data_IF_425128803995
#
_entry.id   IF_425128803995
#
_cell.length_a   1.000
_cell.length_b   1.000
_cell.length_c   1.000
_cell.angle_alpha   90.00
_cell.angle_beta   90.00
_cell.angle_gamma   90.00
#
_symmetry.space_group_name_H-M   'P 1'
#
loop_
_entity.id
_entity.type
_entity.pdbx_description
1 polymer ?
#
# COMPACT_ATOMS: atom_id res chain seq x y z
N UNK A 1 -3.44 8.89 -9.81
CA UNK A 1 -3.12 8.17 -8.61
C UNK A 1 -2.02 8.13 -7.87
N UNK A 2 -1.74 7.46 -6.57
CA UNK A 2 -0.69 7.43 -5.41
C UNK A 2 0.41 6.78 -6.19
N UNK A 3 1.67 6.76 -6.65
CA UNK A 3 2.62 6.09 -6.90
C UNK A 3 3.34 5.09 -5.92
N UNK A 4 3.28 5.85 -4.58
CA UNK A 4 3.69 5.17 -3.70
C UNK A 4 3.40 3.82 -3.31
N UNK A 5 2.49 3.04 -4.02
CA UNK A 5 1.55 1.56 -3.93
C UNK A 5 2.36 0.83 -4.76
N UNK A 6 1.35 -0.58 -5.18
CA UNK A 6 1.81 -1.44 -5.42
C UNK A 6 2.45 -1.26 -7.32
N UNK A 7 3.75 -1.74 -7.87
CA UNK A 7 3.72 -1.49 -8.92
C UNK A 7 2.00 -2.24 -9.94
N UNK A 8 2.76 -1.99 -11.15
CA UNK A 8 2.04 -2.87 -12.01
C UNK A 8 1.87 -4.03 -11.75
N UNK A 9 1.06 -5.15 -12.09
CA UNK A 9 1.85 -6.66 -12.08
C UNK A 9 2.56 -7.64 -12.60
N UNK A 10 2.44 -7.23 -14.12
CA UNK A 10 3.22 -7.02 -15.23
C UNK A 10 3.61 -5.85 -16.23
N UNK A 11 4.86 -5.63 -16.61
CA UNK A 11 5.21 -4.70 -17.28
C UNK A 11 6.17 -3.28 -17.04
N UNK A 12 5.62 -2.40 -17.53
CA UNK A 12 7.01 -1.36 -16.42
C UNK A 12 5.49 0.05 -16.19
N UNK A 13 5.98 0.73 -15.22
CA UNK A 13 5.21 1.48 -14.77
C UNK A 13 5.41 2.63 -15.96
N UNK A 14 4.27 3.64 -16.17
CA UNK A 14 4.19 4.33 -16.93
C UNK A 14 4.75 5.84 -16.53
N UNK A 15 4.75 6.07 -15.57
CA UNK A 15 6.02 7.26 -15.09
C UNK A 15 7.98 6.62 -15.62
N UNK A 16 7.90 5.77 -15.94
CA UNK A 16 9.50 4.84 -16.02
C UNK A 16 10.27 6.12 -17.28
N UNK A 17 11.06 7.14 -16.44
CA UNK A 17 11.91 7.93 -17.49
C UNK A 17 12.53 7.58 -18.58
N UNK A 18 12.74 5.80 -19.13
CA UNK A 18 13.58 5.16 -19.88
C UNK A 18 12.19 4.45 -20.52
N UNK A 19 12.21 5.25 -21.56
CA UNK A 19 11.09 4.29 -22.74
C UNK A 19 11.88 3.14 -23.06
N UNK A 20 11.38 2.08 -22.95
CA UNK A 20 12.15 1.10 -23.71
C UNK A 20 12.08 1.19 -25.21
N UNK A 21 12.99 2.15 -25.81
CA UNK A 21 12.36 1.99 -27.38
C UNK A 21 12.91 0.71 -28.15
N UNK A 22 13.01 -0.60 -27.25
CA UNK A 22 13.14 -1.96 -28.59
C UNK A 22 11.78 -2.15 -28.52
N UNK A 23 11.53 -1.88 -29.52
CA UNK A 23 9.95 -2.66 -30.35
C UNK A 23 10.21 -4.41 -30.01
N UNK A 24 9.70 -5.23 -29.45
CA UNK A 24 9.28 -6.45 -29.72
C UNK A 24 8.08 -6.09 -30.92
N UNK A 25 7.79 -7.36 -31.56
CA UNK A 25 6.66 -6.98 -32.60
C UNK A 25 5.13 -7.63 -31.82
N UNK A 26 5.07 -7.27 -30.72
CA UNK A 26 3.97 -7.43 -30.08
C UNK A 26 2.81 -6.33 -29.95
N UNK A 27 1.70 -6.10 -30.50
CA UNK A 27 0.76 -4.97 -30.23
C UNK A 27 0.75 -4.78 -28.47
N UNK A 28 0.84 -5.77 -27.67
CA UNK A 28 0.83 -5.23 -26.08
C UNK A 28 2.24 -4.50 -25.95
N UNK A 29 3.40 -4.34 -26.39
CA UNK A 29 4.82 -3.94 -26.19
C UNK A 29 4.12 -2.73 -26.50
N UNK A 30 3.79 -2.31 -27.83
CA UNK A 30 3.49 -1.09 -28.76
C UNK A 30 2.81 -0.19 -28.32
N UNK A 31 1.59 -0.85 -27.82
CA UNK A 31 0.46 -0.34 -26.84
C UNK A 31 1.32 0.83 -25.35
N UNK A 32 1.76 -0.71 -24.89
CA UNK A 32 2.24 0.08 -23.43
C UNK A 32 3.58 1.44 -23.94
N UNK A 33 4.03 0.97 -24.94
CA UNK A 33 5.19 2.53 -25.41
C UNK A 33 4.46 3.63 -25.54
N UNK A 34 3.18 2.98 -26.16
CA UNK A 34 2.12 4.54 -26.54
C UNK A 34 1.99 5.61 -25.49
N UNK A 35 1.30 3.84 -24.12
CA UNK A 35 0.80 4.65 -22.94
C UNK A 35 2.00 5.32 -22.35
N UNK A 36 3.25 4.99 -22.41
CA UNK A 36 4.02 5.79 -21.72
C UNK A 36 4.43 7.18 -22.45
N UNK A 37 4.28 7.01 -23.78
CA UNK A 37 4.58 8.43 -24.45
C UNK A 37 3.56 9.36 -24.10
N UNK A 38 2.12 8.94 -23.85
CA UNK A 38 1.19 9.53 -23.78
C UNK A 38 1.33 10.12 -22.45
N UNK A 39 1.64 9.38 -21.34
CA UNK A 39 1.95 9.79 -19.81
C UNK A 39 2.99 10.55 -19.54
N UNK A 40 4.08 10.99 -20.70
CA UNK A 40 4.99 11.98 -20.74
C UNK A 40 4.42 13.39 -21.56
N UNK A 41 3.56 13.64 -21.69
CA UNK A 41 2.36 14.38 -22.67
C UNK A 41 2.06 15.50 -21.20
N UNK A 42 1.78 14.91 -20.44
CA UNK A 42 0.91 15.46 -19.11
C UNK A 42 2.11 16.54 -18.42
N UNK A 43 1.49 17.50 -18.18
CA UNK A 43 2.26 18.84 -17.87
C UNK A 43 2.09 19.58 -16.87
N UNK A 44 0.55 19.09 -16.28
CA UNK A 44 0.39 19.55 -14.43
C UNK A 44 0.00 18.20 -13.50
N UNK A 45 0.74 18.32 -13.07
CA UNK A 45 0.80 17.40 -11.22
C UNK A 45 -0.31 18.25 -10.60
N UNK A 46 -1.31 17.68 -9.74
CA UNK A 46 -1.96 18.31 -8.97
C UNK A 46 -1.75 17.18 -7.47
N UNK A 47 -0.75 17.68 -6.16
CA UNK A 47 -0.40 16.86 -5.25
C UNK A 47 -1.84 17.35 -4.05
N UNK A 48 -2.62 16.24 -3.51
CA UNK A 48 -3.50 16.58 -2.61
C UNK A 48 -2.78 16.29 -1.40
N UNK A 49 -2.52 17.25 -0.57
CA UNK A 49 -1.79 17.27 0.89
C UNK A 49 -3.10 16.84 2.13
N UNK A 50 -4.01 16.84 2.20
CA UNK A 50 -4.92 16.94 3.22
C UNK A 50 -5.40 15.40 3.56
N UNK A 51 -5.01 15.13 4.65
CA UNK A 51 -5.46 13.25 4.94
C UNK A 51 -6.98 13.40 5.24
N UNK A 52 -7.74 12.89 4.55
CA UNK A 52 -9.21 12.86 4.50
C UNK A 52 -9.56 11.36 5.15
N UNK A 53 -8.90 10.55 5.83
CA UNK A 53 -9.15 8.90 6.30
C UNK A 53 -8.90 8.94 7.79
N UNK A 54 -8.16 9.90 8.09
CA UNK A 54 -7.94 9.78 9.75
C UNK A 54 -7.66 11.60 10.08
N UNK A 55 -9.17 12.18 10.43
CA UNK A 55 -9.41 13.37 10.53
C UNK A 55 -9.12 13.24 11.96
N UNK A 56 -9.17 12.28 13.13
CA UNK A 56 -9.48 12.57 14.45
C UNK A 56 -8.10 12.21 14.79
N UNK A 57 -7.32 12.95 15.97
CA UNK A 57 -5.81 13.28 16.08
C UNK A 57 -5.60 12.71 17.18
N UNK A 58 -5.45 11.49 17.70
CA UNK A 58 -5.00 11.15 19.10
C UNK A 58 -3.47 11.17 18.85
N UNK A 59 -2.76 10.57 20.12
CA UNK A 59 -1.13 10.90 20.22
C UNK A 59 -0.93 9.80 18.85
N UNK A 60 -1.93 8.57 19.57
CA UNK A 60 -1.55 7.25 18.78
C UNK A 60 -1.59 7.13 16.84
N UNK A 61 -2.69 7.97 16.67
CA UNK A 61 -3.56 8.45 15.14
C UNK A 61 -2.09 9.37 14.79
N UNK A 62 -1.64 10.37 15.45
CA UNK A 62 -0.84 11.10 14.79
C UNK A 62 0.65 10.60 14.51
N UNK A 63 1.09 9.40 15.52
CA UNK A 63 2.35 8.59 15.63
C UNK A 63 1.88 7.68 14.16
N UNK A 64 1.11 7.16 13.83
CA UNK A 64 0.44 6.60 12.85
C UNK A 64 0.72 6.84 11.73
N UNK A 65 0.19 8.59 11.51
CA UNK A 65 0.10 9.41 10.04
C UNK A 65 1.96 9.72 9.84
N UNK A 66 2.59 10.13 10.85
CA UNK A 66 3.63 10.15 10.55
C UNK A 66 4.56 9.30 9.92
N UNK A 67 4.23 7.80 10.66
CA UNK A 67 5.01 6.64 9.96
C UNK A 67 4.00 5.96 8.94
N UNK A 68 2.76 6.59 8.47
CA UNK A 68 2.32 6.00 7.06
C UNK A 68 3.14 7.62 6.03
N UNK A 69 3.19 7.83 6.26
CA UNK A 69 4.35 9.55 5.45
C UNK A 69 5.53 8.71 5.36
N UNK A 70 6.16 8.55 5.98
CA UNK A 70 7.83 7.61 6.35
C UNK A 70 7.65 6.77 5.27
N UNK A 71 7.19 5.45 5.74
CA UNK A 71 6.47 4.45 4.74
C UNK A 71 6.14 4.91 3.41
N UNK A 72 5.43 5.93 2.56
CA UNK A 72 5.45 6.26 1.79
C UNK A 72 6.75 6.48 0.63
N UNK A 73 7.43 6.77 1.34
CA UNK A 73 9.15 7.22 0.97
C UNK A 73 9.96 6.36 1.05
N UNK A 74 9.47 5.05 1.68
CA UNK A 74 10.96 4.42 2.56
C UNK A 74 12.00 5.02 3.65
N UNK A 75 11.34 5.98 4.40
CA UNK A 75 12.15 6.68 5.10
C UNK A 75 11.89 6.35 6.66
N UNK A 76 11.36 4.83 7.07
CA UNK A 76 10.76 4.67 8.37
C UNK A 76 11.51 5.06 9.58
N UNK A 77 11.56 5.11 10.62
CA UNK A 77 12.52 6.16 12.13
C UNK A 77 12.23 4.59 12.52
N UNK A 78 13.35 4.61 13.80
CA UNK A 78 13.22 3.22 14.75
C UNK A 78 11.64 3.56 15.67
N UNK A 79 11.48 4.95 15.68
CA UNK A 79 10.05 5.15 16.26
C UNK A 79 9.03 4.49 15.89
N UNK A 80 9.00 4.93 14.53
CA UNK A 80 8.16 4.10 13.44
C UNK A 80 7.82 2.81 13.43
N UNK A 81 9.29 1.87 13.51
CA UNK A 81 8.76 0.39 13.74
C UNK A 81 8.48 -0.28 15.25
N UNK A 82 8.74 0.52 15.90
CA UNK A 82 8.62 0.71 17.50
C UNK A 82 7.44 0.62 17.83
N UNK A 83 6.73 1.63 17.50
CA UNK A 83 5.70 2.05 16.82
C UNK A 83 3.95 0.80 16.47
N UNK A 84 4.51 0.26 15.50
CA UNK A 84 4.54 -0.88 14.65
C UNK A 84 4.63 -1.77 15.75
N UNK A 85 5.03 -2.45 16.22
CA UNK A 85 5.46 -3.40 16.94
C UNK A 85 4.34 -3.39 18.56
N UNK A 86 4.58 -2.47 18.75
CA UNK A 86 3.22 -2.42 19.96
C UNK A 86 1.94 -3.27 19.10
N UNK A 87 1.30 -2.84 18.14
CA UNK A 87 0.27 -3.70 17.11
C UNK A 87 0.26 -4.78 16.86
N UNK A 88 1.55 -5.25 17.00
CA UNK A 88 1.78 -7.03 16.52
C UNK A 88 0.61 -7.79 17.31
N UNK A 89 -0.05 -8.81 17.26
CA UNK A 89 -1.10 -9.34 18.00
C UNK A 89 0.17 -10.22 18.79
N UNK A 90 0.14 -9.88 20.22
CA UNK A 90 1.09 -11.12 21.16
C UNK A 90 0.41 -11.38 22.53
N UNK A 91 0.47 -12.38 23.12
CA UNK A 91 0.01 -12.58 24.22
C UNK A 91 1.02 -11.77 25.59
N UNK A 92 1.69 -10.56 25.23
CA UNK A 92 2.63 -9.95 26.16
C UNK A 92 1.31 -9.06 26.95
N UNK A 93 1.56 -8.11 28.14
CA UNK A 93 0.48 -7.26 27.92
C UNK A 93 1.17 -6.18 28.08
N UNK A 94 -0.19 -4.98 26.80
CA UNK A 94 -0.40 -4.25 26.18
C UNK A 94 -0.20 -4.06 24.65
N UNK A 95 -0.22 -5.46 24.50
CA UNK A 95 -0.17 -6.36 22.66
C UNK A 95 -2.07 -6.64 22.45
N UNK A 96 -2.16 -6.25 21.12
CA UNK A 96 -3.71 -7.10 20.86
C UNK A 96 -3.37 -8.39 21.02
N UNK A 97 -4.77 -8.62 21.53
CA UNK A 97 -4.90 -10.18 21.61
C UNK A 97 -6.42 -10.18 20.10
N UNK A 98 -6.15 -11.10 19.47
CA UNK A 98 -6.91 -11.54 18.14
C UNK A 98 -8.32 -11.95 18.81
N UNK A 99 -8.26 -12.84 19.55
CA UNK A 99 -9.81 -13.11 20.11
C UNK A 99 -10.44 -12.21 20.33
N UNK A 100 -10.44 -11.16 21.09
CA UNK A 100 -11.41 -9.85 21.14
C UNK A 100 -12.58 -10.10 20.44
N UNK A 101 -13.65 -9.37 20.84
CA UNK A 101 -14.73 -9.27 20.26
C UNK A 101 -14.55 -7.79 18.65
N UNK A 102 -13.58 -7.32 19.18
CA UNK A 102 -13.24 -6.12 18.35
C UNK A 102 -13.20 -6.42 16.83
N UNK A 103 -12.57 -7.43 16.96
CA UNK A 103 -11.21 -8.04 15.84
C UNK A 103 -12.37 -9.43 14.83
N UNK A 104 -13.81 -9.47 15.52
CA UNK A 104 -14.25 -10.89 15.14
C UNK A 104 -15.16 -10.21 13.52
N UNK A 105 -15.51 -9.29 12.98
CA UNK A 105 -15.60 -8.95 11.75
C UNK A 105 -14.94 -8.06 11.29
N UNK A 106 -13.37 -7.85 11.45
CA UNK A 106 -12.79 -7.02 10.95
C UNK A 106 -12.30 -7.95 9.32
N UNK A 107 -11.78 -6.80 8.71
CA UNK A 107 -11.52 -7.29 7.06
C UNK A 107 -9.77 -7.57 7.88
N UNK A 108 -9.62 -8.53 6.66
CA UNK A 108 -8.23 -9.57 7.09
C UNK A 108 -7.41 -9.24 5.85
N UNK A 109 -6.50 -8.36 5.68
CA UNK A 109 -5.32 -8.41 4.36
C UNK A 109 -4.42 -9.09 4.49
N UNK A 110 -4.43 -10.38 3.63
CA UNK A 110 -3.37 -11.10 3.42
C UNK A 110 -2.02 -11.07 1.99
N UNK A 111 -0.87 -11.22 2.41
CA UNK A 111 -0.21 -11.15 0.90
C UNK A 111 -0.92 -11.90 -0.16
N UNK A 112 -1.05 -13.44 0.19
CA UNK A 112 -1.99 -14.68 -1.26
C UNK A 112 -3.05 -14.78 -0.97
N UNK A 113 -3.66 -15.11 -2.11
CA UNK A 113 -4.87 -15.38 -2.34
C UNK A 113 -5.52 -16.65 -1.42
N UNK A 114 -4.84 -17.92 -1.76
CA UNK A 114 -4.89 -18.92 -1.07
C UNK A 114 -5.03 -18.69 0.84
N UNK A 115 -4.09 -17.80 1.43
CA UNK A 115 -4.03 -17.13 2.52
C UNK A 115 -5.63 -16.56 2.56
N UNK A 116 -6.14 -15.89 1.97
CA UNK A 116 -7.33 -15.26 2.23
C UNK A 116 -8.81 -15.97 1.79
N UNK A 117 -8.43 -17.23 0.97
CA UNK A 117 -9.40 -18.08 0.88
C UNK A 117 -9.92 -18.58 1.93
N UNK A 118 -8.10 -19.42 2.89
CA UNK A 118 -8.03 -19.89 3.71
C UNK A 118 -9.27 -19.54 5.07
N UNK A 119 -8.99 -18.40 5.31
CA UNK A 119 -9.56 -17.43 6.18
C UNK A 119 -10.89 -17.15 6.18
N UNK A 120 -11.71 -16.88 5.25
CA UNK A 120 -12.75 -17.10 4.44
C UNK A 120 -13.26 -18.37 4.70
N UNK A 121 -12.48 -19.36 4.19
CA UNK A 121 -13.81 -21.30 4.55
C UNK A 121 -13.46 -20.91 6.28
N UNK A 122 -12.55 -20.45 7.01
CA UNK A 122 -12.90 -20.87 8.15
C UNK A 122 -13.54 -19.75 9.16
N UNK A 123 -13.99 -18.63 8.69
CA UNK A 123 -14.32 -17.64 9.36
C UNK A 123 -16.28 -17.28 8.86
N UNK A 124 -16.61 -18.86 7.56
CA UNK A 124 -17.82 -19.09 7.43
C UNK A 124 -18.63 -19.91 8.48
N UNK A 125 -17.94 -20.61 9.15
CA UNK A 125 -18.13 -21.25 10.28
C UNK A 125 -18.33 -20.93 11.27
#
# INVERSE_FOLDING_TARGET
>A
GDFAQLPPISGHALYNGLIALRTTDTTQSQSAILGQILWHQFTTVVLLQQNMRQKIQTTADAKLRTALENMCFGACTSDDIEFFKTRVASDQPGHPHLDTKKYRNASVITGLNTHKDLINDEGVR
#
